data_IF_483948588549
#
_entry.id   IF_483948588549
#
_cell.length_a   1.000
_cell.length_b   1.000
_cell.length_c   1.000
_cell.angle_alpha   90.00
_cell.angle_beta   90.00
_cell.angle_gamma   90.00
#
_symmetry.space_group_name_H-M   'P 1'
#
loop_
_entity.id
_entity.type
_entity.pdbx_description
1 polymer ?
#
# COMPACT_ATOMS: atom_id res chain seq x y z
N UNK A 1 12.15 13.98 17.17
CA UNK A 1 12.52 12.78 16.81
C UNK A 1 11.40 12.34 15.34
N UNK A 2 11.89 11.87 14.49
CA UNK A 2 11.45 10.95 13.26
C UNK A 2 10.30 9.56 13.96
N UNK A 3 9.26 9.30 14.47
CA UNK A 3 8.67 8.40 14.83
C UNK A 3 8.44 7.71 13.26
N UNK A 4 8.92 6.53 13.75
CA UNK A 4 8.42 5.22 13.34
C UNK A 4 7.27 4.61 13.24
N UNK A 5 6.36 3.94 12.28
CA UNK A 5 5.08 3.35 12.75
C UNK A 5 4.66 2.72 11.47
N UNK A 6 3.81 1.68 11.91
CA UNK A 6 3.22 0.58 11.22
C UNK A 6 2.04 0.76 10.89
N UNK A 7 1.19 0.27 9.86
CA UNK A 7 -0.24 0.63 9.55
C UNK A 7 -0.61 -0.71 8.73
N UNK A 8 -1.26 -1.16 9.63
CA UNK A 8 -2.08 -2.46 9.12
C UNK A 8 -3.50 -1.89 8.40
N UNK A 9 -4.10 -2.60 7.23
CA UNK A 9 -5.28 -2.65 7.10
C UNK A 9 -5.82 -4.05 5.67
N UNK A 10 -7.19 -4.22 5.43
CA UNK A 10 -7.75 -4.84 4.59
C UNK A 10 -8.51 -3.76 4.11
N UNK A 11 -8.61 -4.64 2.83
CA UNK A 11 -9.36 -3.96 1.48
C UNK A 11 -9.90 -4.63 0.29
N UNK A 12 -11.12 -4.04 -0.21
CA UNK A 12 -11.78 -4.78 -1.74
C UNK A 12 -10.73 -4.05 -2.51
N UNK A 13 -10.81 -5.09 -3.89
CA UNK A 13 -10.51 -4.00 -4.69
C UNK A 13 -11.03 -3.50 -5.79
N UNK A 14 -10.96 -2.34 -5.89
CA UNK A 14 -12.08 -1.39 -6.48
C UNK A 14 -12.44 -1.92 -8.44
N UNK A 15 -11.42 -3.15 -8.36
CA UNK A 15 -11.99 -3.57 -9.85
C UNK A 15 -11.11 -5.05 -9.52
N UNK A 16 -12.16 -5.97 -10.69
CA UNK A 16 -11.52 -7.35 -10.72
C UNK A 16 -9.92 -7.37 -11.34
N UNK A 17 -8.87 -7.88 -10.13
CA UNK A 17 -7.34 -8.10 -10.34
C UNK A 17 -7.21 -8.97 -10.88
N UNK A 18 -6.52 -8.95 -12.75
CA UNK A 18 -5.42 -9.96 -13.26
C UNK A 18 -4.36 -9.95 -12.80
N UNK A 19 -3.53 -10.95 -13.02
CA UNK A 19 -2.41 -11.17 -12.56
C UNK A 19 -1.19 -10.19 -13.44
N UNK A 20 -1.29 -9.68 -14.29
CA UNK A 20 -0.74 -8.73 -15.00
C UNK A 20 -0.76 -7.30 -14.03
N UNK A 21 -2.45 -7.11 -13.53
CA UNK A 21 -2.49 -5.69 -12.64
C UNK A 21 -2.36 -6.32 -11.28
N UNK A 22 -2.22 -7.10 -11.01
CA UNK A 22 -1.05 -7.40 -9.27
C UNK A 22 0.34 -7.25 -9.80
N UNK A 23 0.99 -7.58 -11.02
CA UNK A 23 2.54 -7.40 -11.35
C UNK A 23 2.39 -6.04 -11.66
N UNK A 24 1.82 -5.22 -11.87
CA UNK A 24 1.81 -3.67 -12.17
C UNK A 24 1.72 -2.80 -10.91
N UNK A 25 1.02 -3.18 -9.89
CA UNK A 25 0.65 -2.47 -8.53
C UNK A 25 2.04 -2.96 -7.95
N UNK A 26 2.61 -4.64 -7.70
CA UNK A 26 3.98 -4.62 -7.29
C UNK A 26 4.76 -3.78 -7.51
N UNK A 27 5.09 -3.41 -8.70
CA UNK A 27 6.52 -2.99 -9.62
C UNK A 27 6.08 -1.33 -8.98
N UNK A 28 5.11 -0.48 -9.17
CA UNK A 28 4.59 0.80 -8.23
C UNK A 28 4.67 1.00 -7.23
N UNK A 29 4.43 -0.17 -6.28
CA UNK A 29 4.57 -0.10 -4.78
C UNK A 29 5.87 -0.16 -4.60
N UNK A 30 6.28 -1.08 -5.28
CA UNK A 30 8.26 -1.30 -4.65
C UNK A 30 8.80 -0.14 -5.06
N UNK A 31 9.00 0.36 -6.36
CA UNK A 31 9.58 1.94 -6.67
C UNK A 31 8.72 2.83 -5.97
N UNK A 32 7.39 3.20 -5.79
CA UNK A 32 7.50 4.35 -4.34
C UNK A 32 7.71 4.22 -3.33
N UNK A 33 7.91 2.92 -2.38
CA UNK A 33 8.19 2.62 -1.25
C UNK A 33 10.08 2.81 -0.99
N UNK A 34 10.65 2.25 -2.53
CA UNK A 34 12.28 2.41 -2.40
C UNK A 34 12.64 3.81 -2.11
N UNK A 35 11.73 4.52 -2.91
CA UNK A 35 12.12 6.09 -3.12
C UNK A 35 11.62 6.79 -1.67
N UNK A 36 10.93 6.65 -1.00
CA UNK A 36 10.18 7.00 0.58
C UNK A 36 11.01 6.46 1.25
N UNK A 37 12.34 5.55 1.73
CA UNK A 37 12.26 4.06 2.62
C UNK A 37 11.35 3.55 3.26
N UNK A 38 10.10 3.63 2.57
CA UNK A 38 8.92 2.61 3.52
C UNK A 38 9.39 0.89 2.83
N UNK A 39 8.70 0.15 4.21
CA UNK A 39 8.88 -1.54 3.57
C UNK A 39 7.22 -2.02 4.06
N UNK A 40 7.19 -2.87 3.58
CA UNK A 40 5.78 -3.94 3.98
C UNK A 40 5.36 -5.02 3.40
N UNK A 41 4.14 -5.73 3.95
CA UNK A 41 4.09 -6.83 2.64
C UNK A 41 2.24 -6.51 1.96
N UNK A 42 1.82 -7.01 1.01
CA UNK A 42 0.79 -6.81 0.45
C UNK A 42 0.47 -8.90 0.01
N UNK A 43 -0.65 -9.03 0.63
CA UNK A 43 -1.28 -9.73 0.18
C UNK A 43 -2.74 -9.93 -0.30
N UNK A 44 -3.24 -10.74 -1.64
CA UNK A 44 -4.24 -11.05 -2.25
C UNK A 44 -4.72 -12.57 -2.45
N UNK A 45 -5.91 -12.42 -1.89
CA UNK A 45 -6.64 -13.39 -1.85
C UNK A 45 -7.80 -13.53 -1.47
N UNK A 46 -8.39 -14.52 -2.25
CA UNK A 46 -10.28 -14.02 -1.74
C UNK A 46 -11.08 -12.94 -2.80
N UNK A 47 -10.23 -11.85 -3.55
CA UNK A 47 -10.90 -10.68 -3.67
C UNK A 47 -10.44 -10.02 -2.42
N UNK A 48 -9.77 -10.27 -2.01
CA UNK A 48 -9.51 -8.83 -0.25
C UNK A 48 -7.39 -9.19 -0.44
N UNK A 49 -7.61 -7.75 -0.45
CA UNK A 49 -6.14 -7.32 -0.07
C UNK A 49 -5.93 -7.09 1.59
N UNK A 50 -4.87 -8.12 2.13
CA UNK A 50 -4.62 -7.31 3.07
C UNK A 50 -2.49 -6.70 2.72
N UNK A 51 -2.59 -5.73 3.87
CA UNK A 51 -1.37 -4.94 3.42
C UNK A 51 -0.83 -4.79 4.90
N UNK A 52 0.68 -4.03 5.12
CA UNK A 52 1.05 -3.83 5.97
C UNK A 52 1.75 -2.73 5.47
N UNK A 53 2.42 -1.62 5.87
CA UNK A 53 3.61 -0.50 5.45
C UNK A 53 3.94 -0.26 6.83
N UNK A 54 4.96 0.08 6.62
CA UNK A 54 6.06 0.45 7.63
C UNK A 54 7.23 1.99 7.10
N UNK A 55 7.32 2.42 8.30
CA UNK A 55 8.06 3.65 7.82
C UNK A 55 8.12 4.94 8.60
N UNK A 56 8.19 6.07 8.15
CA UNK A 56 8.18 6.77 9.35
C UNK A 56 6.90 7.81 9.15
N UNK A 57 6.49 8.00 10.23
CA UNK A 57 5.18 8.62 10.18
C UNK A 57 4.70 9.50 9.06
N UNK A 58 5.18 10.46 8.77
CA UNK A 58 5.46 11.71 7.82
C UNK A 58 4.99 11.00 6.55
N UNK A 59 5.95 10.07 6.31
CA UNK A 59 5.37 9.24 5.38
C UNK A 59 4.50 7.91 5.02
N UNK A 60 4.77 7.15 5.60
CA UNK A 60 2.88 6.82 6.19
C UNK A 60 1.95 7.09 5.95
N UNK A 61 1.59 8.56 6.70
CA UNK A 61 0.65 9.48 6.34
C UNK A 61 0.60 10.25 4.73
N UNK A 62 2.02 10.25 3.96
CA UNK A 62 1.47 11.16 3.21
C UNK A 62 0.90 10.02 1.81
N UNK A 63 1.58 8.60 2.15
CA UNK A 63 1.23 7.58 1.39
C UNK A 63 -0.22 7.15 1.26
N UNK A 64 -0.63 7.03 2.73
CA UNK A 64 -1.61 6.74 3.20
C UNK A 64 -2.81 7.60 2.96
N UNK A 65 -2.86 9.06 2.76
CA UNK A 65 -3.48 10.26 1.95
C UNK A 65 -3.91 9.73 0.50
N UNK A 66 -2.51 9.45 -0.49
CA UNK A 66 -2.55 9.68 -1.62
C UNK A 66 -3.07 8.17 -1.90
N UNK A 67 -3.27 7.08 -1.20
CA UNK A 67 -4.28 5.82 -1.31
C UNK A 67 -5.36 6.05 -1.01
N UNK A 68 -6.14 6.56 -0.19
CA UNK A 68 -7.99 7.09 0.55
C UNK A 68 -8.18 7.69 -0.53
N UNK A 69 -7.60 9.23 -1.34
CA UNK A 69 -7.80 9.79 -2.51
C UNK A 69 -8.14 8.79 -3.45
N UNK A 70 -7.77 7.84 -4.01
CA UNK A 70 -7.43 6.89 -5.10
C UNK A 70 -8.82 5.95 -5.26
N UNK A 71 -8.99 5.23 -3.94
CA UNK A 71 -10.33 5.00 -3.79
C UNK A 71 -11.05 5.52 -2.75
N UNK A 72 -12.57 5.72 -2.50
CA UNK A 72 -13.14 6.14 -1.58
C UNK A 72 -13.49 5.31 -1.43
N UNK A 73 -13.52 4.41 -0.09
CA UNK A 73 -14.36 3.69 0.31
C UNK A 73 -16.26 3.81 -0.21
#
# INVERSE_FOLDING_TARGET
MSKLIELTYVSEPAQNMSFLGLMRLLYHSYSNNKALGITGALIYENNQFGQVIEGFEKDIEALWTKNTKRCPT
#
